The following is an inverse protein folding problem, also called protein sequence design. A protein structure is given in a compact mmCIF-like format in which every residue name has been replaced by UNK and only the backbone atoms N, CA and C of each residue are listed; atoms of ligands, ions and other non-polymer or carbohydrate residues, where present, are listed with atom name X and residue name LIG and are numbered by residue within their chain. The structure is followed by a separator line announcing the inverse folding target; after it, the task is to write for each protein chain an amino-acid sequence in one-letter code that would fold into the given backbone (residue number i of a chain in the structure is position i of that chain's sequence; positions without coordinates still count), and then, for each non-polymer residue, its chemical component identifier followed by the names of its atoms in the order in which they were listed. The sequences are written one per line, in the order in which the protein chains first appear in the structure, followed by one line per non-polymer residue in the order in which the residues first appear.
data_IF_296806230318
#
_entry.id   IF_296806230318
#
_cell.length_a   1.000
_cell.length_b   1.000
_cell.length_c   1.000
_cell.angle_alpha   90.00
_cell.angle_beta   90.00
_cell.angle_gamma   90.00
#
_symmetry.space_group_name_H-M   'P 1'
#
loop_
_entity.id
_entity.type
_entity.pdbx_description
1 polymer ?
#
# COMPACT_ATOMS: atom_id res chain seq x y z
N UNK A 1 -9.94 -5.05 2.67
CA UNK A 1 -9.83 -3.81 3.39
C UNK A 1 -8.79 -3.94 3.67
N UNK A 2 -8.06 -2.44 2.47
CA UNK A 2 -7.31 -1.76 3.51
C UNK A 2 -7.03 -0.90 4.91
N UNK A 3 -5.82 -0.82 5.29
CA UNK A 3 -6.08 0.18 6.49
C UNK A 3 -4.28 0.44 6.83
N UNK A 4 -4.95 1.90 7.44
CA UNK A 4 -3.79 2.38 7.86
C UNK A 4 -3.56 3.57 8.92
N UNK A 5 -2.94 4.08 9.80
CA UNK A 5 -2.72 4.51 10.68
C UNK A 5 -3.02 5.92 10.93
N UNK A 6 -2.76 6.55 9.64
CA UNK A 6 -3.83 7.99 9.34
C UNK A 6 -2.38 8.59 9.29
N UNK A 7 -2.71 9.88 8.70
CA UNK A 7 -1.21 10.64 8.18
C UNK A 7 -1.77 12.25 8.10
N UNK A 8 -3.01 12.46 7.55
CA UNK A 8 -3.49 13.65 7.04
C UNK A 8 -3.96 14.60 8.22
N UNK A 9 -3.63 15.11 8.97
CA UNK A 9 -3.78 15.72 10.50
C UNK A 9 -4.94 16.94 9.28
N UNK A 10 -4.69 17.78 8.47
CA UNK A 10 -5.69 18.54 7.94
C UNK A 10 -7.26 18.08 7.49
N UNK A 11 -7.27 17.07 7.22
CA UNK A 11 -8.23 15.95 7.16
C UNK A 11 -8.89 15.06 8.65
N UNK A 12 -8.28 15.16 9.60
CA UNK A 12 -8.47 14.43 10.49
C UNK A 12 -9.56 15.62 11.68
N UNK A 13 -8.25 17.14 11.57
CA UNK A 13 -9.03 18.49 12.18
C UNK A 13 -10.42 18.37 11.34
N UNK A 14 -10.64 18.72 9.81
CA UNK A 14 -11.83 18.93 9.05
C UNK A 14 -13.18 18.02 9.30
N UNK A 15 -12.79 16.78 9.88
CA UNK A 15 -13.90 16.11 10.33
C UNK A 15 -13.84 15.83 12.02
N UNK A 16 -13.31 16.91 12.62
CA UNK A 16 -13.47 16.48 13.63
C UNK A 16 -12.91 15.22 14.72
N UNK A 17 -11.77 14.34 13.91
CA UNK A 17 -11.48 13.34 14.09
C UNK A 17 -9.79 13.82 15.09
N UNK A 18 -9.62 13.76 16.26
CA UNK A 18 -8.75 13.23 16.78
C UNK A 18 -7.13 13.19 16.43
N UNK A 19 -6.59 13.92 16.11
CA UNK A 19 -5.14 13.35 14.94
C UNK A 19 -4.17 12.47 16.06
N UNK A 20 -4.34 13.43 17.35
CA UNK A 20 -3.44 12.44 18.29
C UNK A 20 -1.74 12.40 18.30
N UNK A 21 -0.73 11.34 18.53
CA UNK A 21 0.35 11.14 18.25
C UNK A 21 0.71 10.06 17.40
N UNK A 22 1.66 9.80 16.27
CA UNK A 22 2.18 8.75 15.56
C UNK A 22 2.00 7.65 16.66
N UNK A 23 2.54 7.59 17.68
CA UNK A 23 2.71 6.14 18.53
C UNK A 23 0.84 6.02 18.85
N UNK A 24 0.32 6.92 19.06
CA UNK A 24 -1.58 6.62 19.48
C UNK A 24 -2.14 5.76 18.27
N UNK A 25 -1.95 6.70 16.86
CA UNK A 25 -2.39 6.13 15.98
C UNK A 25 -2.19 4.59 15.48
N UNK A 26 -0.68 4.44 15.92
CA UNK A 26 -0.02 2.92 15.75
C UNK A 26 -0.73 1.85 16.78
N UNK A 27 -1.06 2.25 17.42
CA UNK A 27 -1.84 1.60 18.78
C UNK A 27 -3.22 1.37 18.45
N UNK A 28 -4.16 2.59 17.88
CA UNK A 28 -4.88 2.69 17.47
C UNK A 28 -4.96 1.24 15.99
N UNK A 29 -4.41 1.58 15.38
CA UNK A 29 -4.25 0.62 14.17
C UNK A 29 -4.46 -1.11 14.98
N UNK A 30 -3.41 -0.88 16.07
CA UNK A 30 -3.20 -2.62 16.19
C UNK A 30 -4.47 -2.87 16.97
N UNK A 31 -5.00 -2.12 17.62
CA UNK A 31 -6.33 -3.00 18.10
C UNK A 31 -7.61 -2.72 17.08
N UNK A 32 -7.61 -2.17 16.18
CA UNK A 32 -8.54 -2.07 15.43
C UNK A 32 -8.46 -3.03 14.34
N UNK A 33 -7.04 -3.77 13.99
CA UNK A 33 -7.09 -5.24 13.25
C UNK A 33 -7.18 -6.24 14.08
N UNK A 34 -7.38 -6.11 15.36
CA UNK A 34 -7.67 -7.23 16.47
C UNK A 34 -9.32 -7.42 16.15
N UNK A 35 -10.06 -6.25 16.44
CA UNK A 35 -11.33 -6.12 16.22
C UNK A 35 -12.03 -6.41 14.60
N UNK A 36 -11.48 -6.58 13.78
CA UNK A 36 -11.72 -6.97 12.71
C UNK A 36 -11.84 -8.14 12.09
N UNK A 37 -10.80 -8.44 12.69
CA UNK A 37 -9.97 -9.77 12.66
C UNK A 37 -11.42 -10.86 13.42
N UNK A 38 -11.57 -10.24 14.93
CA UNK A 38 -12.75 -10.99 15.65
C UNK A 38 -13.81 -11.25 15.33
N UNK A 39 -14.20 -9.88 14.63
CA UNK A 39 -15.56 -9.45 13.97
C UNK A 39 -15.78 -10.46 12.65
N UNK A 40 -14.60 -10.58 11.74
CA UNK A 40 -14.87 -11.53 10.60
C UNK A 40 -14.91 -12.71 11.23
N UNK A 41 -14.42 -13.22 11.97
CA UNK A 41 -13.84 -14.86 12.32
C UNK A 41 -15.24 -14.90 13.84
N UNK A 42 -16.16 -14.74 14.63
CA UNK A 42 -16.96 -14.49 15.52
C UNK A 42 -18.18 -14.41 15.02
N UNK A 43 -19.39 -14.84 15.29
CA UNK A 43 -20.35 -14.68 15.43
C UNK A 43 -20.85 -13.50 16.04
N UNK A 44 -20.44 -12.91 17.11
CA UNK A 44 -20.10 -11.91 18.26
C UNK A 44 -18.76 -12.44 18.88
N UNK A 45 -18.21 -10.64 19.08
CA UNK A 45 -16.64 -10.59 19.42
C UNK A 45 -16.98 -9.20 20.29
N UNK A 46 -16.20 -9.55 21.89
CA UNK A 46 -15.47 -9.06 22.49
C UNK A 46 -14.21 -8.33 22.75
N UNK A 47 -14.08 -7.17 22.87
CA UNK A 47 -12.69 -6.49 22.55
C UNK A 47 -12.79 -5.33 23.91
N UNK A 48 -11.40 -5.71 24.41
CA UNK A 48 -11.03 -4.55 25.63
C UNK A 48 -9.81 -4.23 25.64
N UNK A 49 -9.28 -2.72 24.98
CA UNK A 49 -7.91 -2.20 24.65
C UNK A 49 -7.89 -0.99 25.05
N UNK A 50 -6.68 -0.20 24.89
CA UNK A 50 -6.71 1.16 25.82
C UNK A 50 -7.16 2.17 25.09
N UNK A 51 -7.84 2.26 23.30
CA UNK A 51 -8.42 2.66 22.63
C UNK A 51 -9.73 2.26 22.06
N UNK A 52 -9.86 1.65 21.95
CA UNK A 52 -11.17 1.00 21.96
C UNK A 52 -12.14 -0.30 22.56
N UNK A 53 -13.22 -0.55 22.93
CA UNK A 53 -13.71 -1.00 23.74
C UNK A 53 -15.07 -1.53 22.92
N UNK A 54 -15.30 -3.02 22.58
CA UNK A 54 -16.46 -3.48 22.21
C UNK A 54 -17.22 -4.55 23.01
N UNK A 55 -18.50 -4.68 23.12
CA UNK A 55 -19.06 -6.20 23.53
C UNK A 55 -20.25 -6.47 22.99
N UNK A 56 -20.31 -8.05 23.11
CA UNK A 56 -20.71 -8.63 22.03
C UNK A 56 -21.23 -8.49 20.87
N UNK A 57 -20.46 -7.56 19.90
CA UNK A 57 -20.25 -6.72 19.12
C UNK A 57 -20.64 -8.20 17.73
N UNK A 58 -21.83 -7.68 16.61
CA UNK A 58 -22.08 -8.55 15.31
C UNK A 58 -21.36 -8.49 14.41
N UNK A 59 -20.54 -9.08 13.17
CA UNK A 59 -20.54 -8.23 12.00
C UNK A 59 -21.33 -9.51 10.91
N UNK A 60 -22.59 -8.62 10.21
CA UNK A 60 -23.75 -9.13 9.24
C UNK A 60 -23.69 -8.40 8.34
N UNK A 61 -23.88 -8.99 6.90
CA UNK A 61 -23.42 -9.93 6.77
C UNK A 61 -21.71 -10.23 6.73
N UNK A 62 -21.44 -11.11 6.86
CA UNK A 62 -19.86 -12.17 6.52
C UNK A 62 -19.86 -12.02 5.37
N UNK A 63 -18.47 -11.78 5.00
CA UNK A 63 -17.84 -11.81 4.28
C UNK A 63 -17.90 -13.04 3.06
N UNK A 64 -18.90 -13.37 1.92
CA UNK A 64 -19.06 -14.44 1.44
C UNK A 64 -17.82 -15.75 1.04
N UNK A 65 -16.76 -15.01 0.91
CA UNK A 65 -15.46 -15.73 0.71
C UNK A 65 -14.94 -16.41 1.85
N UNK A 66 -15.56 -16.01 3.11
CA UNK A 66 -15.73 -17.08 4.48
C UNK A 66 -14.43 -15.58 5.00
N UNK A 67 -13.45 -15.16 4.87
CA UNK A 67 -12.46 -14.12 4.99
C UNK A 67 -12.23 -13.12 4.28
N UNK A 68 -12.23 -11.63 4.62
CA UNK A 68 -11.78 -10.84 3.97
C UNK A 68 -10.22 -10.54 4.03
N UNK A 69 -9.80 -10.36 2.63
CA UNK A 69 -8.01 -9.97 3.14
C UNK A 69 -7.82 -8.86 3.70
N UNK A 70 -6.76 -8.59 4.89
CA UNK A 70 -6.73 -7.53 5.33
C UNK A 70 -5.34 -6.47 5.01
N UNK A 71 -5.27 -5.77 3.98
CA UNK A 71 -4.06 -4.72 3.33
C UNK A 71 -3.87 -3.64 4.79
N UNK A 72 -2.24 -3.57 5.20
CA UNK A 72 -1.81 -2.83 6.37
C UNK A 72 -1.24 -1.89 5.31
N UNK A 73 -1.54 -0.67 5.18
CA UNK A 73 -0.71 0.55 4.18
C UNK A 73 0.40 1.42 5.26
N UNK A 74 1.78 1.48 4.93
CA UNK A 74 2.49 2.32 5.59
C UNK A 74 4.27 1.43 5.90
N UNK A 75 4.91 2.53 6.09
CA UNK A 75 6.64 1.91 5.43
C UNK A 75 7.25 1.68 7.10
N UNK A 76 6.43 1.99 7.84
CA UNK A 76 7.05 2.33 9.40
C UNK A 76 7.69 1.12 9.68
N UNK A 77 9.36 0.71 9.94
CA UNK A 77 10.21 -0.20 10.07
C UNK A 77 10.02 -0.86 11.03
N UNK A 78 9.81 -0.30 12.42
CA UNK A 78 9.83 -0.52 13.67
C UNK A 78 8.55 -1.09 14.28
N UNK A 79 7.37 -0.13 13.97
CA UNK A 79 5.42 -0.62 14.60
C UNK A 79 4.97 -0.95 13.29
N UNK A 80 4.83 -0.25 11.83
CA UNK A 80 4.53 -0.52 11.09
C UNK A 80 4.41 -1.80 10.36
N UNK A 81 5.29 -1.97 9.92
CA UNK A 81 5.66 -3.64 9.67
C UNK A 81 5.64 -4.92 10.38
N UNK A 82 5.80 -4.59 11.58
CA UNK A 82 5.52 -5.65 12.73
C UNK A 82 3.47 -6.04 13.05
N UNK A 83 2.98 -4.78 12.46
CA UNK A 83 1.51 -4.89 12.75
C UNK A 83 1.23 -5.41 11.93
N UNK A 84 1.35 -5.30 10.32
CA UNK A 84 1.58 -5.69 8.98
C UNK A 84 1.94 -7.26 9.34
N UNK A 85 3.26 -7.62 9.51
CA UNK A 85 3.76 -8.84 9.65
C UNK A 85 2.47 -9.89 11.02
N UNK A 86 2.09 -9.07 11.98
CA UNK A 86 1.29 -10.04 12.96
C UNK A 86 -0.28 -9.79 12.28
N UNK A 87 -1.04 -9.27 11.38
CA UNK A 87 -2.45 -9.10 11.03
C UNK A 87 -2.63 -9.08 9.56
N UNK A 88 -1.95 -8.98 8.67
CA UNK A 88 -2.04 -8.52 7.02
C UNK A 88 -1.77 -9.60 6.73
N UNK A 89 -2.73 -9.66 5.36
CA UNK A 89 -3.21 -10.84 4.59
C UNK A 89 -2.26 -9.86 3.22
N UNK A 90 -1.92 -8.68 3.02
CA UNK A 90 -1.42 -7.94 2.23
C UNK A 90 -0.41 -6.76 3.26
N UNK A 91 0.62 -6.24 2.80
CA UNK A 91 1.35 -5.03 2.66
C UNK A 91 1.25 -4.44 1.86
N UNK A 92 0.97 -3.09 1.88
CA UNK A 92 1.55 -2.04 0.84
C UNK A 92 2.30 -0.91 1.39
N UNK A 93 2.94 -0.04 0.25
CA UNK A 93 3.72 0.92 0.80
C UNK A 93 4.00 1.59 -0.71
N UNK A 94 4.45 2.78 -0.56
CA UNK A 94 4.88 3.60 -1.31
C UNK A 94 6.55 3.24 -1.41
N UNK A 95 6.75 3.35 -2.67
CA UNK A 95 8.62 3.05 -2.70
C UNK A 95 8.77 2.59 -4.00
N UNK A 96 10.40 2.81 -4.84
CA UNK A 96 10.92 2.03 -5.43
C UNK A 96 11.40 0.94 -5.06
N UNK A 97 11.88 0.13 -6.14
CA UNK A 97 12.42 -1.14 -6.04
C UNK A 97 13.55 -1.24 -4.92
N UNK A 98 14.64 -0.54 -4.56
CA UNK A 98 15.44 -0.56 -3.37
C UNK A 98 14.96 -0.67 -1.79
N UNK A 99 14.08 1.05 -2.23
CA UNK A 99 13.50 0.44 -0.92
C UNK A 99 12.25 -0.45 -0.42
N UNK A 100 11.55 -0.90 -1.77
CA UNK A 100 10.83 -2.09 -1.22
C UNK A 100 11.28 -3.25 -0.65
N UNK A 101 12.93 -3.79 -1.51
CA UNK A 101 13.58 -4.86 -1.18
C UNK A 101 14.18 -4.38 0.34
N UNK A 102 14.69 -3.36 0.55
CA UNK A 102 15.15 -3.53 2.17
C UNK A 102 13.85 -3.18 3.14
N UNK A 103 13.00 -3.22 2.95
CA UNK A 103 11.50 -2.83 3.79
C UNK A 103 11.33 -4.16 3.89
N UNK A 104 10.72 -5.20 2.89
CA UNK A 104 10.71 -6.42 2.64
C UNK A 104 11.76 -7.33 3.42
N UNK A 105 12.93 -7.12 3.57
CA UNK A 105 13.95 -8.04 4.01
C UNK A 105 13.92 -7.44 6.04
N UNK A 106 13.06 -6.56 6.46
CA UNK A 106 12.38 -6.19 7.77
C UNK A 106 11.33 -6.85 7.96
N UNK A 107 10.39 -6.77 6.86
CA UNK A 107 8.68 -7.26 7.24
C UNK A 107 8.95 -8.68 7.29
N UNK A 108 10.29 -9.17 6.81
CA UNK A 108 10.23 -10.98 6.87
C UNK A 108 10.91 -11.63 7.75
N UNK A 109 11.83 -10.55 8.76
CA UNK A 109 12.36 -10.73 10.31
C UNK A 109 10.89 -10.61 11.39
N UNK A 110 10.60 -9.78 10.77
CA UNK A 110 9.39 -9.30 11.84
C UNK A 110 8.23 -10.83 11.93
N UNK A 111 7.73 -11.23 10.38
CA UNK A 111 7.59 -12.61 10.33
C UNK A 111 8.00 -13.68 11.11
N UNK A 112 9.18 -14.30 10.96
CA UNK A 112 10.23 -14.81 11.51
C UNK A 112 10.21 -15.25 13.13
N UNK A 113 9.97 -13.46 13.57
CA UNK A 113 9.59 -13.41 15.24
C UNK A 113 8.53 -13.89 15.64
N UNK A 114 7.77 -14.10 15.01
CA UNK A 114 6.09 -14.10 15.20
C UNK A 114 5.85 -15.64 14.75
N UNK A 115 7.23 -16.46 14.28
CA UNK A 115 6.70 -17.89 13.75
C UNK A 115 5.80 -18.06 12.90
N UNK A 116 5.59 -16.78 11.84
CA UNK A 116 5.32 -16.62 10.51
C UNK A 116 5.65 -16.81 9.44
N UNK A 117 5.22 -17.64 8.33
CA UNK A 117 5.44 -17.94 7.25
C UNK A 117 5.72 -16.72 6.35
N UNK A 118 6.83 -15.78 5.83
CA UNK A 118 6.94 -14.34 5.57
C UNK A 118 6.07 -14.77 4.05
N UNK A 119 6.09 -15.88 3.15
CA UNK A 119 5.68 -15.86 2.23
C UNK A 119 3.89 -16.13 1.90
N UNK A 120 3.74 -15.96 3.42
CA UNK A 120 1.72 -16.05 3.65
C UNK A 120 1.54 -14.76 3.55
N UNK A 121 1.86 -13.32 3.61
CA UNK A 121 1.75 -12.20 3.32
C UNK A 121 2.05 -11.87 1.47
N UNK A 122 1.21 -11.26 1.10
CA UNK A 122 1.42 -10.53 -0.32
C UNK A 122 2.35 -9.37 -0.23
N UNK A 123 2.42 -8.83 -1.02
CA UNK A 123 3.50 -7.77 -1.31
C UNK A 123 3.21 -7.22 -1.91
N UNK A 124 2.73 -5.41 -2.08
CA UNK A 124 1.75 -4.80 -2.96
C UNK A 124 2.79 -3.48 -2.84
N UNK A 125 3.01 -2.30 -3.97
CA UNK A 125 3.51 -1.59 -4.23
C UNK A 125 2.38 -0.03 -4.48
N UNK A 126 3.17 1.39 -4.30
CA UNK A 126 2.48 2.47 -5.38
C UNK A 126 3.71 2.95 -5.48
N UNK A 127 3.46 3.33 -6.71
CA UNK A 127 4.42 3.89 -7.12
C UNK A 127 3.90 5.45 -8.39
N UNK A 128 4.58 6.24 -8.27
CA UNK A 128 4.06 7.74 -8.87
C UNK A 128 5.09 7.13 -10.75
N UNK A 129 4.00 7.03 -11.75
CA UNK A 129 4.28 6.69 -13.12
C UNK A 129 4.47 8.29 -13.81
N UNK A 130 5.88 8.25 -14.53
CA UNK A 130 6.42 9.44 -15.07
C UNK A 130 6.50 9.05 -17.06
N UNK A 131 5.93 8.27 -17.77
CA UNK A 131 5.94 7.99 -18.53
C UNK A 131 6.19 8.62 -19.70
N UNK A 132 7.10 8.88 -20.64
CA UNK A 132 7.34 10.31 -22.03
C UNK A 132 8.25 9.81 -22.70
N UNK A 133 8.05 9.79 -24.16
CA UNK A 133 9.09 9.85 -25.01
C UNK A 133 10.03 11.31 -25.53
N UNK A 134 9.74 12.13 -24.23
CA UNK A 134 10.70 13.61 -23.94
C UNK A 134 11.47 13.78 -23.21
N UNK A 135 12.95 13.38 -23.78
CA UNK A 135 13.80 13.55 -22.89
C UNK A 135 13.84 15.25 -21.77
N UNK A 136 13.64 16.31 -22.32
CA UNK A 136 13.60 17.22 -21.98
C UNK A 136 12.60 17.41 -20.69
N UNK A 137 11.62 16.49 -20.92
CA UNK A 137 10.20 16.35 -19.92
C UNK A 137 10.75 15.31 -18.62
N UNK A 138 11.81 14.43 -19.00
CA UNK A 138 12.38 13.74 -18.06
C UNK A 138 13.36 14.20 -17.19
N UNK A 139 13.92 14.43 -18.08
CA UNK A 139 15.63 15.31 -17.06
C UNK A 139 14.78 16.38 -15.74
N UNK A 140 14.02 17.31 -15.98
CA UNK A 140 12.78 17.98 -15.55
C UNK A 140 12.45 17.25 -14.18
N UNK A 141 11.30 16.02 -14.54
CA UNK A 141 10.57 15.05 -13.65
C UNK A 141 11.92 14.82 -12.79
N UNK A 142 13.19 13.88 -13.22
CA UNK A 142 14.16 13.36 -12.25
C UNK A 142 14.91 14.50 -11.19
N UNK A 143 14.77 15.81 -11.68
CA UNK A 143 14.83 16.88 -10.89
C UNK A 143 13.94 16.84 -9.56
N UNK A 144 12.92 17.07 -9.83
CA UNK A 144 12.07 17.71 -9.29
C UNK A 144 11.11 16.07 -8.06
N UNK A 145 10.62 15.40 -9.06
CA UNK A 145 9.69 13.66 -8.66
C UNK A 145 10.76 13.64 -7.29
N UNK A 146 10.16 12.78 -6.35
CA UNK A 146 9.99 11.92 -5.27
C UNK A 146 10.75 10.93 -5.40
N UNK A 147 12.29 10.72 -5.80
CA UNK A 147 13.29 9.21 -6.15
C UNK A 147 13.29 8.16 -5.55
N UNK A 148 12.72 8.40 -4.55
CA UNK A 148 12.11 6.79 -3.50
C UNK A 148 10.79 6.32 -3.80
N UNK A 149 9.94 7.07 -4.73
CA UNK A 149 8.93 6.23 -5.30
C UNK A 149 8.40 6.34 -6.49
N UNK A 150 8.93 6.96 -7.23
CA UNK A 150 8.56 7.14 -8.85
C UNK A 150 9.46 6.42 -9.89
N UNK A 151 8.93 6.34 -10.75
CA UNK A 151 9.38 5.32 -12.05
C UNK A 151 9.28 6.81 -13.43
N UNK A 152 10.22 6.67 -13.79
CA UNK A 152 10.40 7.57 -14.46
C UNK A 152 10.96 7.14 -16.17
N UNK A 153 10.61 7.39 -17.44
CA UNK A 153 11.66 7.30 -18.36
C UNK A 153 10.71 6.91 -19.43
N UNK A 154 11.41 6.35 -20.36
CA UNK A 154 10.30 6.12 -21.96
C UNK A 154 9.90 4.76 -21.70
N UNK A 155 9.38 3.60 -22.77
CA UNK A 155 8.63 3.06 -22.49
C UNK A 155 9.61 1.43 -22.41
N UNK A 156 10.66 1.76 -22.77
CA UNK A 156 11.86 0.48 -22.58
C UNK A 156 12.14 0.71 -21.14
N UNK A 157 12.67 2.01 -20.47
CA UNK A 157 13.54 2.11 -19.22
C UNK A 157 12.07 2.24 -18.33
N UNK A 158 10.87 1.97 -18.35
CA UNK A 158 9.64 1.79 -17.55
C UNK A 158 9.33 0.44 -17.55
N UNK A 159 9.70 -0.49 -18.44
CA UNK A 159 9.68 -1.83 -18.48
C UNK A 159 10.47 -2.68 -17.98
N UNK A 160 11.92 -2.08 -17.63
CA UNK A 160 12.97 -2.73 -16.91
C UNK A 160 12.74 -2.41 -15.65
N UNK A 161 12.36 -1.16 -15.13
CA UNK A 161 11.70 -0.69 -13.65
C UNK A 161 10.65 -1.42 -13.05
N UNK A 162 9.45 -1.82 -14.13
CA UNK A 162 8.47 -2.63 -14.13
C UNK A 162 8.65 -3.85 -13.73
N UNK A 163 9.58 -4.70 -13.96
CA UNK A 163 10.12 -5.86 -14.41
C UNK A 163 10.71 -5.84 -12.97
N UNK A 164 11.94 -5.35 -12.35
CA UNK A 164 12.54 -4.88 -11.18
C UNK A 164 11.60 -5.12 -9.89
N UNK A 165 10.59 -4.61 -9.84
CA UNK A 165 9.60 -4.53 -8.72
C UNK A 165 8.92 -6.58 -8.65
N UNK A 166 8.82 -6.68 -10.37
CA UNK A 166 8.16 -8.04 -9.87
C UNK A 166 9.47 -8.98 -9.52
N UNK A 167 10.56 -9.22 -10.28
CA UNK A 167 11.49 -9.60 -9.59
C UNK A 167 12.04 -9.49 -7.82
N UNK A 168 11.56 -8.30 -7.67
CA UNK A 168 11.59 -7.95 -5.88
C UNK A 168 11.03 -8.73 -5.29
N UNK A 169 9.62 -9.77 -5.94
CA UNK A 169 8.61 -10.29 -5.33
C UNK A 169 7.17 -9.35 -4.65
N UNK A 170 7.18 -8.20 -5.57
CA UNK A 170 5.91 -7.09 -5.36
C UNK A 170 4.74 -7.83 -6.69
N UNK A 171 3.57 -8.11 -5.99
CA UNK A 171 2.84 -9.21 -6.60
C UNK A 171 1.79 -8.15 -7.22
N UNK A 172 1.20 -7.00 -7.01
CA UNK A 172 0.45 -5.62 -7.17
C UNK A 172 1.63 -4.22 -6.98
N UNK A 173 1.54 -4.19 -8.43
CA UNK A 173 2.39 -2.46 -8.69
C UNK A 173 0.70 -1.58 -8.86
N UNK A 174 0.76 -0.78 -7.81
CA UNK A 174 -0.39 0.35 -8.06
C UNK A 174 -0.21 1.57 -8.78
N UNK A 175 -0.53 2.28 -9.82
CA UNK A 175 0.00 3.64 -10.51
C UNK A 175 -0.94 4.54 -10.00
N UNK A 176 -1.35 5.33 -9.16
CA UNK A 176 -2.08 6.56 -9.22
C UNK A 176 -2.24 7.01 -10.15
N UNK A 177 -3.28 8.13 -10.70
CA UNK A 177 -3.73 8.46 -12.32
C UNK A 177 -3.08 9.88 -11.90
N UNK A 178 -2.44 10.49 -10.89
CA UNK A 178 -2.28 12.25 -10.48
C UNK A 178 -1.24 12.69 -11.42
N UNK A 179 -0.70 11.70 -11.45
CA UNK A 179 0.85 11.70 -12.51
C UNK A 179 0.84 11.84 -13.76
N UNK A 180 -0.32 11.59 -14.13
CA UNK A 180 -0.72 11.07 -15.83
C UNK A 180 -1.73 12.41 -16.19
N UNK A 181 -1.62 13.58 -14.92
CA UNK A 181 -2.45 14.69 -15.65
C UNK A 181 -4.21 14.56 -14.63
N UNK A 182 -4.89 15.50 -15.20
CA UNK A 182 -6.25 15.74 -14.78
C UNK A 182 -7.10 14.87 -15.70
N UNK A 183 -7.52 13.73 -15.38
CA UNK A 183 -8.65 13.01 -15.89
C UNK A 183 -9.94 13.26 -16.41
N UNK A 184 -10.33 14.55 -15.81
CA UNK A 184 -11.31 14.95 -16.32
C UNK A 184 -11.40 16.09 -17.06
N UNK A 185 -12.07 15.69 -18.58
CA UNK A 185 -11.55 16.33 -19.90
C UNK A 185 -10.06 15.32 -20.31
N UNK A 186 -10.02 14.79 -19.89
CA UNK A 186 -8.55 14.07 -20.30
C UNK A 186 -7.88 13.85 -22.03
N UNK A 187 -6.74 15.25 -21.83
CA UNK A 187 -5.86 14.88 -23.44
C UNK A 187 -6.44 13.50 -23.90
N UNK A 188 -6.30 13.36 -24.83
CA UNK A 188 -6.35 11.85 -25.60
C UNK A 188 -4.78 11.20 -25.29
N UNK A 189 -3.70 12.07 -25.20
CA UNK A 189 -2.22 11.60 -25.31
C UNK A 189 -2.11 10.87 -24.19
N UNK A 190 -3.05 11.00 -22.72
CA UNK A 190 -3.06 10.46 -21.49
C UNK A 190 -3.64 9.11 -21.42
N UNK A 191 -4.83 9.03 -22.04
CA UNK A 191 -5.07 7.57 -22.84
C UNK A 191 -4.34 7.10 -23.32
N UNK A 192 -3.62 7.28 -24.37
CA UNK A 192 -2.74 6.52 -25.59
C UNK A 192 -1.38 6.24 -24.43
N UNK A 193 -0.64 6.90 -23.88
CA UNK A 193 0.30 6.70 -22.79
C UNK A 193 -0.14 5.81 -22.14
N UNK A 194 -1.44 5.62 -21.29
CA UNK A 194 -1.51 4.38 -20.21
C UNK A 194 -2.04 3.15 -21.01
N UNK A 195 -2.61 3.21 -22.25
CA UNK A 195 -2.80 2.16 -22.83
C UNK A 195 -1.57 1.70 -23.25
N UNK A 196 -0.65 2.46 -23.73
CA UNK A 196 1.02 2.19 -24.17
C UNK A 196 1.42 1.51 -22.91
N UNK A 197 1.42 1.54 -21.68
CA UNK A 197 1.77 1.38 -20.30
C UNK A 197 1.16 0.00 -20.29
N UNK A 198 0.14 -0.34 -20.16
CA UNK A 198 -0.87 -1.80 -20.08
C UNK A 198 -0.44 -2.54 -21.37
N UNK A 199 -0.36 -2.29 -22.16
CA UNK A 199 -0.16 -3.79 -23.52
C UNK A 199 1.21 -3.37 -23.74
N UNK A 200 2.60 -2.75 -23.43
CA UNK A 200 3.58 -2.63 -23.65
C UNK A 200 4.56 -3.16 -22.66
N UNK A 201 3.60 -3.00 -21.49
CA UNK A 201 4.65 -3.43 -19.83
C UNK A 201 4.07 -4.01 -18.98
N UNK A 202 3.04 -3.79 -18.34
CA UNK A 202 2.22 -4.20 -17.70
C UNK A 202 1.84 -6.28 -18.16
N UNK A 203 1.35 -6.17 -19.29
CA UNK A 203 0.95 -7.37 -20.07
C UNK A 203 2.16 -8.38 -20.28
N UNK A 204 3.72 -7.54 -20.06
CA UNK A 204 4.92 -7.78 -20.76
C UNK A 204 5.44 -8.66 -19.38
N UNK A 205 5.30 -7.77 -18.59
CA UNK A 205 5.64 -8.30 -17.10
C UNK A 205 5.04 -8.83 -16.11
N UNK A 206 3.55 -9.23 -16.15
CA UNK A 206 2.71 -10.46 -15.70
C UNK A 206 3.26 -11.80 -15.99
#
# INVERSE_FOLDING_TARGET
LGLGSGWQQNEHEAYGIEYGTAGSRLKMLDEACQIIKGLFENDYFDFKGEFYEIHGAPLEPKPLQGSMPLMIGGGGEKVTLKIAAKYADEWNVWGNVDTLVRKMSILDRHCEGLNRNPESLERSAVALLFLSDNESYLKRVRESAPADRSIIGGINEVRDIVAGYYEAGVKELIIPDFTLGKLIGADQKKRDLMEKFITEVATVVA
#
